data_IF_355263045755
#
_entry.id   IF_355263045755
#
_cell.length_a   1.000
_cell.length_b   1.000
_cell.length_c   1.000
_cell.angle_alpha   90.00
_cell.angle_beta   90.00
_cell.angle_gamma   90.00
#
_symmetry.space_group_name_H-M   'P 1'
#
loop_
_entity.id
_entity.type
_entity.pdbx_description
1 polymer ?
#
# COMPACT_ATOMS: atom_id res chain seq x y z
N UNK A 1 -9.35 -7.35 -64.69
CA UNK A 1 -9.08 -5.50 -64.04
C UNK A 1 -10.20 -6.28 -63.01
N UNK A 2 -10.21 -6.80 -61.56
CA UNK A 2 -10.65 -7.40 -60.34
C UNK A 2 -9.92 -8.57 -59.95
N UNK A 3 -8.69 -9.06 -59.85
CA UNK A 3 -8.20 -10.12 -59.15
C UNK A 3 -7.76 -9.46 -58.23
N UNK A 4 -6.82 -8.04 -58.06
CA UNK A 4 -5.88 -7.81 -57.14
C UNK A 4 -7.43 -6.51 -55.83
N UNK A 5 -8.21 -6.57 -56.49
CA UNK A 5 -9.06 -5.90 -55.10
C UNK A 5 -9.66 -7.32 -54.44
N UNK A 6 -10.27 -8.41 -54.83
CA UNK A 6 -10.29 -9.48 -54.26
C UNK A 6 -9.63 -10.11 -53.18
N UNK A 7 -8.15 -10.02 -53.84
CA UNK A 7 -6.95 -10.51 -52.77
C UNK A 7 -7.04 -9.52 -52.09
N UNK A 8 -7.18 -8.01 -51.64
CA UNK A 8 -6.48 -7.08 -50.20
C UNK A 8 -7.82 -7.49 -49.84
N UNK A 9 -9.15 -7.87 -50.35
CA UNK A 9 -10.49 -7.77 -48.79
C UNK A 9 -10.07 -9.37 -48.31
N UNK A 10 -9.39 -10.46 -48.95
CA UNK A 10 -9.64 -11.68 -48.77
C UNK A 10 -8.20 -11.28 -47.53
N UNK A 11 -7.22 -10.57 -47.36
CA UNK A 11 -5.94 -10.03 -46.43
C UNK A 11 -6.74 -9.69 -45.48
N UNK A 12 -7.69 -8.40 -45.64
CA UNK A 12 -7.98 -7.78 -44.54
C UNK A 12 -9.17 -8.84 -43.82
N UNK A 13 -9.99 -9.87 -44.51
CA UNK A 13 -10.71 -10.34 -43.78
C UNK A 13 -9.74 -11.54 -42.86
N UNK A 14 -8.88 -11.97 -43.34
CA UNK A 14 -8.00 -12.80 -42.98
C UNK A 14 -7.12 -12.26 -41.25
N UNK A 15 -7.21 -11.00 -42.00
CA UNK A 15 -6.10 -10.22 -40.33
C UNK A 15 -7.05 -9.73 -39.26
N UNK A 16 -8.35 -9.76 -40.08
CA UNK A 16 -9.20 -8.77 -39.25
C UNK A 16 -10.11 -10.28 -38.00
N UNK A 17 -9.92 -11.68 -38.71
CA UNK A 17 -10.21 -12.92 -38.32
C UNK A 17 -9.35 -13.12 -37.26
N UNK A 18 -7.76 -12.87 -38.10
CA UNK A 18 -6.78 -13.37 -36.38
C UNK A 18 -6.78 -12.18 -35.37
N UNK A 19 -6.93 -11.37 -35.31
CA UNK A 19 -6.91 -10.32 -34.70
C UNK A 19 -8.22 -10.63 -33.44
N UNK A 20 -9.56 -10.77 -34.05
CA UNK A 20 -10.25 -11.88 -33.56
C UNK A 20 -10.14 -12.82 -32.43
N UNK A 21 -9.55 -13.36 -33.24
CA UNK A 21 -8.89 -14.87 -32.35
C UNK A 21 -8.07 -14.16 -31.18
N UNK A 22 -6.82 -13.33 -31.75
CA UNK A 22 -6.30 -12.98 -30.84
C UNK A 22 -6.88 -12.13 -29.23
N UNK A 23 -7.46 -11.66 -29.69
CA UNK A 23 -8.45 -11.11 -28.42
C UNK A 23 -8.84 -12.12 -27.95
N UNK A 24 -9.83 -13.15 -28.38
CA UNK A 24 -10.64 -14.37 -27.97
C UNK A 24 -9.36 -15.18 -26.85
N UNK A 25 -8.41 -15.91 -27.49
CA UNK A 25 -7.38 -16.37 -27.18
C UNK A 25 -7.13 -15.74 -25.38
N UNK A 26 -6.64 -13.66 -25.66
CA UNK A 26 -6.72 -13.33 -24.58
C UNK A 26 -7.59 -13.31 -23.89
N UNK A 27 -8.88 -13.04 -23.95
CA UNK A 27 -9.86 -13.10 -22.68
C UNK A 27 -9.71 -14.38 -21.95
N UNK A 28 -9.60 -15.54 -23.21
CA UNK A 28 -10.15 -16.63 -22.27
C UNK A 28 -8.70 -16.77 -21.02
N UNK A 29 -7.97 -16.25 -21.83
CA UNK A 29 -6.30 -16.56 -21.05
C UNK A 29 -6.40 -15.87 -19.61
N UNK A 30 -7.16 -14.59 -19.52
CA UNK A 30 -7.36 -13.63 -18.34
C UNK A 30 -8.54 -14.41 -17.25
N UNK A 31 -9.58 -15.23 -17.82
CA UNK A 31 -10.31 -16.01 -17.41
C UNK A 31 -9.60 -16.81 -16.49
N UNK A 32 -9.03 -17.32 -17.02
CA UNK A 32 -8.37 -19.01 -16.59
C UNK A 32 -7.35 -18.46 -15.36
N UNK A 33 -6.65 -17.35 -15.04
CA UNK A 33 -5.61 -16.49 -14.92
C UNK A 33 -6.56 -15.72 -13.40
N UNK A 34 -7.53 -15.14 -13.51
CA UNK A 34 -9.39 -14.96 -12.87
C UNK A 34 -9.49 -15.81 -11.94
N UNK A 35 -9.80 -16.76 -12.44
CA UNK A 35 -10.24 -17.94 -11.53
C UNK A 35 -9.00 -19.35 -10.87
N UNK A 36 -7.86 -19.08 -11.25
CA UNK A 36 -6.90 -18.95 -9.94
C UNK A 36 -6.47 -18.18 -9.25
N UNK A 37 -6.37 -16.81 -9.60
CA UNK A 37 -7.10 -16.08 -8.42
C UNK A 37 -7.81 -16.01 -7.45
N UNK A 38 -9.12 -16.36 -7.52
CA UNK A 38 -9.91 -16.81 -6.73
C UNK A 38 -9.96 -17.63 -5.83
N UNK A 39 -9.52 -18.84 -6.22
CA UNK A 39 -9.16 -20.37 -5.82
C UNK A 39 -8.19 -19.93 -5.24
N UNK A 40 -6.74 -19.03 -5.12
CA UNK A 40 -5.80 -18.52 -3.93
C UNK A 40 -6.14 -17.99 -3.02
N UNK A 41 -6.83 -16.61 -3.48
CA UNK A 41 -7.56 -15.87 -2.55
C UNK A 41 -8.57 -16.79 -1.56
N UNK A 42 -9.42 -17.51 -1.88
CA UNK A 42 -10.29 -18.40 -1.09
C UNK A 42 -9.26 -18.93 0.12
N UNK A 43 -8.49 -19.69 -0.77
CA UNK A 43 -7.30 -20.14 0.35
C UNK A 43 -6.74 -19.57 1.47
N UNK A 44 -6.28 -18.24 1.07
CA UNK A 44 -5.39 -17.16 1.49
C UNK A 44 -6.43 -16.92 2.93
N UNK A 45 -7.66 -16.59 2.75
CA UNK A 45 -9.05 -16.11 3.25
C UNK A 45 -8.97 -17.54 4.22
N UNK A 46 -9.22 -18.36 3.98
CA UNK A 46 -9.66 -19.53 4.72
C UNK A 46 -8.15 -19.77 5.79
N UNK A 47 -7.10 -19.02 5.75
CA UNK A 47 -6.11 -19.49 6.92
C UNK A 47 -5.80 -18.05 7.29
N UNK A 48 -6.22 -17.79 8.33
CA UNK A 48 -5.95 -16.64 9.19
C UNK A 48 -4.08 -16.14 9.29
N UNK A 49 -4.18 -15.03 8.67
CA UNK A 49 -2.74 -14.23 8.36
C UNK A 49 -3.01 -12.87 9.09
N UNK A 50 -3.19 -12.69 10.61
CA UNK A 50 -3.24 -11.44 11.37
C UNK A 50 -1.26 -11.17 11.33
N UNK A 51 -0.96 -9.94 11.37
CA UNK A 51 0.44 -9.32 10.91
C UNK A 51 0.81 -9.95 12.67
N UNK A 52 2.32 -10.66 11.84
CA UNK A 52 3.17 -11.47 12.63
C UNK A 52 3.34 -12.78 12.91
N UNK A 53 1.36 -13.23 12.04
CA UNK A 53 1.48 -14.80 12.17
C UNK A 53 0.71 -15.23 10.64
N UNK A 54 1.32 -14.73 9.75
CA UNK A 54 1.56 -14.73 8.45
C UNK A 54 2.20 -16.21 8.42
N UNK A 55 2.77 -16.86 8.67
CA UNK A 55 3.52 -18.37 8.39
C UNK A 55 3.05 -19.42 7.60
N UNK A 56 1.73 -19.84 7.57
CA UNK A 56 0.69 -20.60 7.36
C UNK A 56 0.15 -20.02 5.86
N UNK A 57 -0.06 -18.85 5.27
CA UNK A 57 -0.30 -18.08 4.54
C UNK A 57 1.08 -17.85 3.52
N UNK A 58 1.88 -17.52 4.12
CA UNK A 58 2.90 -17.26 3.20
C UNK A 58 3.22 -19.02 2.67
N UNK A 59 2.96 -19.73 3.59
CA UNK A 59 3.46 -21.40 3.62
C UNK A 59 2.51 -21.85 1.89
N UNK A 60 1.19 -21.45 1.51
CA UNK A 60 -0.17 -21.19 1.17
C UNK A 60 0.32 -21.18 -0.42
N UNK A 61 0.90 -19.89 0.07
CA UNK A 61 1.45 -18.60 -1.55
C UNK A 61 2.91 -18.94 -1.92
N UNK A 62 3.12 -19.85 -1.05
CA UNK A 62 4.87 -20.06 -1.64
C UNK A 62 4.72 -21.54 -2.17
N UNK A 63 3.60 -22.28 -2.09
CA UNK A 63 3.38 -23.34 -2.81
C UNK A 63 2.43 -23.19 -4.18
N UNK A 64 1.75 -22.82 -4.04
CA UNK A 64 1.15 -21.81 -5.65
C UNK A 64 2.21 -21.28 -6.35
N UNK A 65 3.18 -20.29 -6.07
CA UNK A 65 4.17 -20.26 -6.68
C UNK A 65 5.20 -21.19 -7.42
N UNK A 66 5.44 -21.92 -6.37
CA UNK A 66 6.43 -23.50 -6.95
C UNK A 66 5.43 -24.18 -7.66
N UNK A 67 4.40 -24.59 -7.66
CA UNK A 67 2.93 -25.29 -8.70
C UNK A 67 3.46 -24.34 -10.41
N UNK A 68 3.37 -23.25 -10.03
CA UNK A 68 4.02 -22.34 -11.37
C UNK A 68 4.97 -22.57 -11.74
N UNK A 69 6.25 -22.99 -11.36
CA UNK A 69 7.30 -22.99 -12.02
C UNK A 69 8.15 -22.01 -11.50
N UNK A 70 7.50 -21.07 -11.05
CA UNK A 70 8.32 -19.72 -10.63
C UNK A 70 9.37 -19.48 -9.57
N UNK A 71 10.74 -19.62 -9.32
CA UNK A 71 11.77 -18.90 -8.58
C UNK A 71 11.03 -18.36 -7.12
N UNK A 72 11.01 -19.11 -5.92
CA UNK A 72 10.35 -17.97 -4.89
C UNK A 72 11.71 -18.00 -3.64
N UNK A 73 12.08 -17.16 -3.06
CA UNK A 73 12.92 -16.72 -2.16
C UNK A 73 11.73 -16.61 -0.91
N UNK A 74 12.14 -17.53 0.04
CA UNK A 74 11.39 -16.91 1.39
C UNK A 74 12.56 -16.16 2.21
N UNK A 75 12.22 -14.78 2.64
CA UNK A 75 12.77 -14.80 3.67
C UNK A 75 11.66 -13.45 4.95
N UNK A 76 11.91 -14.56 5.97
CA UNK A 76 10.86 -14.42 6.95
C UNK A 76 9.95 -15.36 6.35
N UNK A 77 8.56 -13.89 6.78
CA UNK A 77 7.05 -14.76 6.01
C UNK A 77 6.92 -13.73 4.32
N UNK A 78 8.30 -13.15 3.82
CA UNK A 78 8.18 -12.20 2.93
C UNK A 78 8.22 -13.23 1.47
N UNK A 79 7.50 -13.12 0.40
CA UNK A 79 8.04 -14.13 -0.50
C UNK A 79 8.27 -12.78 -1.72
N UNK A 80 9.74 -13.59 -2.13
CA UNK A 80 10.14 -12.44 -3.15
C UNK A 80 10.12 -13.87 -4.71
N UNK A 81 9.70 -13.29 -5.66
CA UNK A 81 9.61 -13.61 -7.03
C UNK A 81 10.79 -12.91 -7.98
N UNK A 82 11.71 -13.28 -8.68
CA UNK A 82 12.42 -13.10 -9.57
C UNK A 82 13.07 -14.21 -10.55
N UNK A 83 12.83 -13.66 -12.01
CA UNK A 83 13.47 -14.54 -12.89
C UNK A 83 14.91 -13.97 -13.60
N UNK A 84 15.63 -13.99 -14.64
CA UNK A 84 17.04 -13.87 -14.72
C UNK A 84 16.51 -11.96 -15.47
N UNK A 85 17.15 -11.28 -15.00
CA UNK A 85 17.57 -10.22 -15.81
C UNK A 85 17.65 -9.27 -16.89
N UNK A 86 17.11 -8.72 -17.81
CA UNK A 86 17.47 -8.59 -18.67
C UNK A 86 18.63 -6.49 -18.33
N UNK A 87 19.74 -6.92 -18.79
CA UNK A 87 20.62 -5.51 -18.30
C UNK A 87 19.98 -4.09 -18.75
N UNK A 88 19.46 -3.87 -19.79
CA UNK A 88 19.07 -2.78 -20.33
C UNK A 88 17.94 -2.42 -20.15
N UNK A 89 16.82 -3.56 -20.01
CA UNK A 89 15.43 -3.12 -19.39
C UNK A 89 15.20 -2.66 -17.68
N UNK A 90 14.14 -1.27 -17.37
CA UNK A 90 14.14 -1.10 -16.12
C UNK A 90 13.15 -1.84 -15.49
N UNK A 91 13.58 -2.14 -14.23
CA UNK A 91 12.90 -3.19 -13.30
C UNK A 91 12.21 -2.88 -12.32
N UNK A 92 10.60 -3.41 -12.43
CA UNK A 92 9.30 -2.98 -11.88
C UNK A 92 9.22 -3.70 -10.40
N UNK A 93 8.84 -3.01 -9.64
CA UNK A 93 8.56 -4.22 -8.22
C UNK A 93 6.86 -4.14 -8.29
N UNK A 94 6.58 -5.36 -8.44
CA UNK A 94 4.98 -5.71 -8.01
C UNK A 94 4.80 -6.21 -6.53
N UNK A 95 5.06 -5.34 -5.67
CA UNK A 95 4.08 -5.63 -4.32
C UNK A 95 3.22 -5.45 -3.53
N UNK A 96 2.38 -6.44 -2.97
CA UNK A 96 1.31 -6.29 -1.85
C UNK A 96 1.52 -7.29 -0.51
N UNK A 97 0.63 -6.47 0.48
CA UNK A 97 1.03 -7.44 1.82
C UNK A 97 -0.02 -8.79 1.76
N UNK A 98 0.69 -10.14 2.48
CA UNK A 98 -0.29 -11.43 3.25
C UNK A 98 -0.76 -10.97 4.27
N UNK A 99 -0.73 -10.25 5.16
CA UNK A 99 -1.24 -10.03 6.61
C UNK A 99 -2.57 -9.22 6.44
N UNK A 100 -3.48 -9.21 7.60
CA UNK A 100 -4.11 -9.15 7.54
C UNK A 100 -4.51 -8.24 8.77
N UNK A 101 -4.99 -7.02 9.37
CA UNK A 101 -5.93 -6.68 10.65
C UNK A 101 -6.66 -7.75 11.27
N UNK A 102 -6.52 -7.77 12.77
CA UNK A 102 -7.89 -8.19 12.94
C UNK A 102 -9.34 -8.03 12.88
N UNK A 103 -9.81 -9.26 12.96
CA UNK A 103 -11.31 -9.12 12.35
C UNK A 103 -12.37 -8.11 13.74
N UNK A 104 -12.90 -7.00 13.04
CA UNK A 104 -13.89 -6.44 14.32
C UNK A 104 -15.04 -7.33 14.49
N UNK A 105 -15.77 -6.84 15.80
CA UNK A 105 -16.44 -7.96 16.34
C UNK A 105 -18.04 -7.90 15.60
N UNK A 106 -18.11 -6.94 14.57
CA UNK A 106 -19.68 -6.30 13.63
C UNK A 106 -19.96 -7.24 12.63
N UNK A 107 -18.77 -8.46 12.34
CA UNK A 107 -18.99 -9.34 11.16
C UNK A 107 -19.96 -10.01 11.38
N UNK A 108 -20.55 -10.08 9.95
CA UNK A 108 -21.82 -10.96 10.08
C UNK A 108 -21.93 -12.13 9.72
N UNK A 109 -20.60 -12.48 8.40
CA UNK A 109 -19.82 -13.71 8.34
C UNK A 109 -18.52 -14.25 9.09
N UNK A 110 -18.35 -15.19 9.30
CA UNK A 110 -17.13 -15.83 9.86
C UNK A 110 -16.43 -15.05 8.66
N UNK A 111 -14.88 -14.64 9.29
CA UNK A 111 -14.13 -13.49 8.65
C UNK A 111 -13.12 -14.31 7.78
N UNK A 112 -13.10 -15.94 8.23
CA UNK A 112 -12.12 -16.84 7.68
C UNK A 112 -12.96 -17.56 7.13
N UNK A 113 -13.87 -18.00 6.51
CA UNK A 113 -14.46 -18.47 5.29
C UNK A 113 -14.95 -17.67 4.38
N UNK A 114 -14.46 -18.18 3.29
CA UNK A 114 -14.52 -17.14 1.80
C UNK A 114 -15.81 -17.82 1.61
N UNK A 115 -17.21 -16.32 0.83
CA UNK A 115 -17.86 -17.02 0.70
C UNK A 115 -18.07 -15.83 -0.77
N UNK A 116 -18.49 -16.90 -1.72
CA UNK A 116 -19.38 -16.27 -2.91
C UNK A 116 -20.41 -16.05 -3.27
N UNK A 117 -20.92 -14.73 -3.53
CA UNK A 117 -21.88 -14.27 -3.65
C UNK A 117 -22.38 -13.23 -4.99
N UNK A 118 -22.63 -14.06 -5.67
CA UNK A 118 -23.08 -13.58 -7.41
C UNK A 118 -21.21 -12.92 -7.88
N UNK A 119 -21.05 -11.82 -7.90
CA UNK A 119 -19.84 -10.95 -8.41
C UNK A 119 -18.55 -10.67 -6.60
N UNK A 120 -19.11 -10.89 -5.67
CA UNK A 120 -18.65 -11.08 -4.27
C UNK A 120 -17.76 -11.97 -3.89
N UNK A 121 -16.57 -11.64 -3.59
CA UNK A 121 -15.82 -12.98 -2.71
C UNK A 121 -15.21 -12.96 -1.15
N UNK A 122 -16.56 -12.60 -0.06
CA UNK A 122 -16.20 -12.31 0.87
C UNK A 122 -15.03 -12.97 2.00
N UNK A 123 -14.30 -12.11 2.47
CA UNK A 123 -13.39 -13.08 3.94
C UNK A 123 -12.18 -11.64 3.75
N UNK A 124 -11.76 -11.57 5.11
CA UNK A 124 -10.88 -10.90 5.54
C UNK A 124 -9.57 -10.52 5.05
N UNK A 125 -9.03 -9.61 4.49
CA UNK A 125 -8.51 -9.29 4.02
C UNK A 125 -8.41 -9.57 1.89
N UNK A 126 -9.80 -10.09 1.84
CA UNK A 126 -10.10 -9.85 0.37
C UNK A 126 -9.88 -8.89 -0.20
N UNK A 127 -10.23 -8.06 -0.17
CA UNK A 127 -9.85 -6.56 -0.40
C UNK A 127 -8.48 -5.78 -0.07
N UNK A 128 -8.16 -6.22 0.88
CA UNK A 128 -6.99 -5.27 2.14
C UNK A 128 -6.10 -6.39 2.18
N UNK A 129 -5.26 -7.00 1.26
CA UNK A 129 -4.90 -6.51 -0.11
C UNK A 129 -4.78 -7.65 -0.82
N UNK A 130 -5.44 -8.71 -0.80
CA UNK A 130 -5.61 -9.97 -1.23
C UNK A 130 -5.72 -10.20 -2.49
N UNK A 131 -6.92 -9.06 -3.16
CA UNK A 131 -7.01 -8.89 -4.54
C UNK A 131 -5.77 -8.30 -5.31
N UNK A 132 -5.45 -7.53 -4.48
CA UNK A 132 -4.28 -6.70 -5.12
C UNK A 132 -3.26 -8.13 -5.15
N UNK A 133 -2.40 -8.68 -4.44
CA UNK A 133 -1.70 -9.88 -4.10
C UNK A 133 -2.20 -10.83 -4.79
N UNK A 134 -2.69 -11.35 -5.38
CA UNK A 134 -2.96 -12.60 -5.84
C UNK A 134 -3.59 -11.82 -7.67
N UNK A 135 -4.10 -10.58 -7.84
CA UNK A 135 -3.66 -9.91 -9.41
C UNK A 135 -2.59 -9.98 -9.68
N UNK A 136 -1.49 -8.99 -9.16
CA UNK A 136 -0.12 -8.59 -9.27
C UNK A 136 0.61 -10.03 -9.13
N UNK A 137 0.09 -11.35 -8.78
CA UNK A 137 1.27 -12.42 -9.19
C UNK A 137 0.54 -13.15 -10.52
N UNK A 138 -0.78 -13.08 -10.96
CA UNK A 138 -1.05 -13.11 -12.26
C UNK A 138 -1.06 -12.33 -13.22
N UNK A 139 -0.56 -11.28 -12.88
CA UNK A 139 0.38 -10.43 -14.16
C UNK A 139 1.61 -10.73 -14.29
N UNK A 140 2.55 -10.89 -13.35
CA UNK A 140 3.91 -11.13 -13.34
C UNK A 140 3.73 -12.66 -14.13
N UNK A 141 2.91 -14.00 -13.60
CA UNK A 141 2.57 -15.12 -14.36
C UNK A 141 2.29 -15.02 -15.80
N UNK A 142 1.40 -14.22 -16.54
CA UNK A 142 1.13 -13.33 -17.60
C UNK A 142 2.22 -12.99 -18.36
N UNK A 143 3.03 -12.04 -17.82
CA UNK A 143 3.92 -11.13 -18.71
C UNK A 143 5.63 -12.15 -18.47
N UNK A 144 5.60 -13.14 -17.80
CA UNK A 144 6.44 -14.43 -18.19
C UNK A 144 6.83 -14.61 -19.54
N UNK A 145 8.25 -14.80 -19.75
CA UNK A 145 8.77 -15.01 -21.26
C UNK A 145 8.76 -13.93 -21.88
N UNK A 146 8.83 -12.56 -21.42
CA UNK A 146 9.24 -11.67 -22.42
C UNK A 146 8.43 -10.38 -23.35
N UNK A 147 7.03 -10.80 -22.85
CA UNK A 147 6.17 -9.96 -23.30
C UNK A 147 6.15 -8.63 -22.51
N UNK A 148 7.08 -8.17 -21.48
CA UNK A 148 7.41 -7.01 -20.68
C UNK A 148 8.17 -6.19 -21.28
N UNK A 149 8.02 -4.80 -21.30
CA UNK A 149 9.49 -4.12 -21.81
C UNK A 149 10.32 -3.69 -20.12
N UNK A 150 9.65 -4.19 -19.29
CA UNK A 150 10.20 -4.32 -17.81
C UNK A 150 10.79 -5.64 -17.35
N UNK A 151 11.94 -6.21 -16.59
CA UNK A 151 12.09 -7.04 -15.58
C UNK A 151 11.05 -6.75 -14.68
N UNK A 152 10.51 -7.63 -14.37
CA UNK A 152 9.47 -7.56 -13.12
C UNK A 152 9.52 -8.53 -11.85
N UNK A 153 9.69 -7.95 -10.95
CA UNK A 153 9.96 -8.68 -9.57
C UNK A 153 8.89 -8.86 -8.83
N UNK A 154 8.37 -9.70 -8.34
CA UNK A 154 6.95 -9.70 -7.61
C UNK A 154 7.37 -10.25 -5.87
N UNK A 155 6.78 -9.28 -4.85
CA UNK A 155 7.20 -9.42 -3.75
C UNK A 155 5.98 -9.44 -3.26
N UNK A 156 5.65 -10.62 -2.16
CA UNK A 156 4.20 -10.64 -0.95
C UNK A 156 5.50 -10.09 0.17
N UNK A 157 4.72 -9.22 0.46
CA UNK A 157 5.33 -8.29 1.64
C UNK A 157 4.22 -9.03 2.99
N UNK A 158 5.25 -9.04 4.36
CA UNK A 158 4.40 -9.50 5.45
C UNK A 158 4.62 -8.73 6.71
N UNK A 159 4.16 -7.88 7.66
CA UNK A 159 3.82 -7.21 8.92
C UNK A 159 3.56 -5.88 8.39
N UNK A 160 2.44 -5.46 7.22
CA UNK A 160 2.70 -3.82 6.33
C UNK A 160 1.37 -3.10 7.47
N UNK A 161 0.30 -4.14 7.64
CA UNK A 161 -0.71 -3.29 8.82
C UNK A 161 -0.24 -3.01 10.18
N UNK A 162 0.93 -3.68 10.51
CA UNK A 162 1.65 -3.18 11.79
C UNK A 162 3.07 -2.42 11.34
N UNK A 163 2.66 -2.07 9.89
CA UNK A 163 4.77 -1.09 9.35
C UNK A 163 5.43 -2.13 10.00
N UNK A 164 5.94 -3.59 10.22
CA UNK A 164 6.83 -4.24 11.62
C UNK A 164 8.15 -4.40 10.48
N UNK A 165 8.79 -4.52 11.55
CA UNK A 165 10.80 -4.93 10.67
C UNK A 165 10.72 -6.05 9.96
N UNK A 166 9.97 -6.89 10.20
CA UNK A 166 9.80 -8.23 9.19
C UNK A 166 9.37 -8.60 8.23
N UNK A 167 8.73 -6.90 7.54
CA UNK A 167 7.92 -7.09 6.69
C UNK A 167 9.02 -6.54 5.24
N UNK A 168 8.01 -5.63 5.03
CA UNK A 168 8.88 -5.37 3.34
C UNK A 168 10.27 -4.69 3.94
N UNK A 169 10.76 -4.11 5.20
CA UNK A 169 12.14 -3.94 5.91
C UNK A 169 13.36 -5.05 5.85
N UNK A 170 12.58 -5.85 5.83
CA UNK A 170 13.30 -7.14 6.16
C UNK A 170 13.71 -7.50 4.50
N UNK A 171 12.41 -7.55 3.88
CA UNK A 171 12.61 -8.17 2.49
C UNK A 171 13.67 -7.11 1.41
N UNK A 172 13.63 -5.66 1.93
CA UNK A 172 14.20 -4.33 1.13
C UNK A 172 16.07 -4.78 0.35
N UNK A 173 16.97 -5.65 1.50
CA UNK A 173 18.71 -5.48 1.09
C UNK A 173 18.42 -6.70 0.32
N UNK A 174 17.37 -7.60 -0.08
CA UNK A 174 17.61 -8.65 -0.94
C UNK A 174 16.93 -8.63 -2.06
N UNK A 175 16.23 -7.36 -2.56
CA UNK A 175 15.56 -6.96 -3.86
C UNK A 175 16.68 -6.49 -4.72
N UNK A 176 16.77 -6.85 -5.99
CA UNK A 176 17.83 -6.19 -6.63
C UNK A 176 17.61 -5.13 -6.96
N UNK A 177 17.87 -3.57 -7.94
CA UNK A 177 18.09 -2.48 -7.83
C UNK A 177 16.57 -2.30 -8.78
N UNK A 178 16.03 -1.71 -7.97
CA UNK A 178 14.38 -1.11 -8.32
C UNK A 178 14.44 0.05 -8.88
N UNK A 179 13.60 0.41 -9.98
CA UNK A 179 13.71 1.84 -11.06
C UNK A 179 12.26 2.07 -10.38
N UNK A 180 11.33 1.48 -10.27
CA UNK A 180 9.60 1.76 -10.03
C UNK A 180 8.99 0.77 -8.86
N UNK A 181 7.70 0.87 -8.40
CA UNK A 181 7.19 -0.20 -7.42
C UNK A 181 5.73 0.24 -7.84
N UNK A 182 4.87 -0.93 -8.29
CA UNK A 182 3.33 -0.81 -8.24
C UNK A 182 3.08 -1.31 -6.47
N UNK A 183 2.30 -0.83 -6.09
CA UNK A 183 2.15 -1.76 -4.80
C UNK A 183 0.37 -1.57 -4.87
N UNK A 184 0.14 -3.15 -4.77
CA UNK A 184 -1.30 -3.49 -4.72
C UNK A 184 -2.91 -3.08 -4.29
N UNK A 185 -2.20 -1.57 -3.60
CA UNK A 185 -3.20 -1.90 -2.38
C UNK A 185 -4.96 -1.04 -2.90
N UNK A 186 -6.02 -1.35 -2.27
CA UNK A 186 -7.32 -1.31 -3.16
C UNK A 186 -7.33 0.38 -3.24
N UNK A 187 -7.04 0.80 -4.60
CA UNK A 187 -7.40 2.38 -5.38
C UNK A 187 -8.27 2.62 -6.28
N UNK A 188 -9.49 1.28 -6.45
CA UNK A 188 -10.27 0.95 -7.84
C UNK A 188 -9.48 1.36 -8.93
N UNK A 189 -8.16 0.30 -8.92
CA UNK A 189 -7.97 0.62 -10.16
C UNK A 189 -7.40 1.93 -10.99
N UNK A 190 -7.10 3.24 -9.64
CA UNK A 190 -6.37 4.45 -9.96
C UNK A 190 -5.16 4.50 -9.51
N UNK A 191 -4.41 5.48 -10.51
CA UNK A 191 -3.29 5.69 -9.43
C UNK A 191 -2.80 6.32 -8.76
N UNK A 192 -2.54 6.16 -7.20
CA UNK A 192 -2.27 7.04 -6.06
C UNK A 192 -0.90 6.97 -6.35
N UNK A 193 -0.75 8.09 -6.88
CA UNK A 193 0.66 8.66 -7.15
C UNK A 193 1.68 9.29 -5.68
N UNK A 194 0.33 9.93 -4.62
CA UNK A 194 1.40 10.04 -3.14
C UNK A 194 0.77 9.58 -2.58
N UNK A 195 1.73 9.25 -1.38
CA UNK A 195 0.98 8.83 0.01
C UNK A 195 1.64 9.85 1.50
N UNK A 196 1.04 10.04 2.26
CA UNK A 196 1.15 10.84 3.27
C UNK A 196 2.19 9.77 4.47
N UNK A 197 2.88 10.24 4.86
CA UNK A 197 3.77 9.58 5.83
C UNK A 197 3.56 9.39 7.08
N UNK A 198 3.90 8.62 7.99
CA UNK A 198 3.88 8.56 9.76
C UNK A 198 4.96 9.25 10.36
N UNK A 199 4.58 9.82 11.25
CA UNK A 199 5.75 10.15 12.36
C UNK A 199 4.68 10.17 13.75
N UNK A 200 5.29 9.41 14.46
CA UNK A 200 4.47 9.41 16.08
C UNK A 200 5.83 10.22 17.18
N UNK A 201 4.98 11.02 17.97
CA UNK A 201 5.93 11.31 18.56
C UNK A 201 5.73 11.59 20.35
N UNK A 202 6.20 11.36 20.94
CA UNK A 202 6.02 11.47 22.75
C UNK A 202 6.28 12.35 23.01
N UNK A 203 5.77 13.25 23.68
CA UNK A 203 5.92 14.89 24.36
C UNK A 203 5.40 14.52 25.80
N UNK A 204 6.43 15.44 26.80
CA UNK A 204 6.63 15.28 28.09
C UNK A 204 7.02 17.09 28.30
N UNK A 205 5.89 17.37 29.42
CA UNK A 205 6.04 18.52 30.10
C UNK A 205 6.60 18.41 31.49
N UNK A 206 7.49 18.59 32.41
CA UNK A 206 7.89 18.73 33.37
C UNK A 206 7.53 20.04 34.60
N UNK A 207 6.94 19.54 35.33
CA UNK A 207 7.02 20.20 36.76
C UNK A 207 7.62 19.93 37.73
N UNK A 208 6.80 20.09 39.27
CA UNK A 208 6.56 19.94 40.40
C UNK A 208 5.41 20.21 40.99
N UNK A 209 5.17 18.74 41.82
CA UNK A 209 4.59 18.56 42.32
C UNK A 209 3.86 19.26 43.98
N UNK A 210 2.99 19.75 44.28
CA UNK A 210 2.82 20.86 45.23
C UNK A 210 1.10 20.79 45.58
N UNK A 211 0.62 21.30 46.99
CA UNK A 211 -0.58 21.31 47.39
C UNK A 211 -1.45 22.36 46.51
N UNK A 212 -2.70 22.13 45.52
CA UNK A 212 -3.06 23.18 44.75
C UNK A 212 -4.01 23.98 45.50
N UNK A 213 -3.80 24.42 46.94
CA UNK A 213 -4.47 25.76 47.53
C UNK A 213 -2.81 26.20 48.08
N UNK A 214 -1.86 25.59 47.84
CA UNK A 214 -0.69 26.80 48.32
C UNK A 214 -0.07 27.42 47.97
N UNK A 215 -0.11 27.75 46.38
CA UNK A 215 0.57 28.20 45.54
C UNK A 215 2.32 27.84 45.58
N UNK A 216 2.24 26.53 45.54
CA UNK A 216 2.89 25.57 45.24
C UNK A 216 3.42 24.79 44.50
N UNK A 217 4.64 24.40 43.97
CA UNK A 217 4.96 23.34 42.74
C UNK A 217 5.04 24.46 41.78
N UNK A 218 4.76 23.07 40.47
CA UNK A 218 4.81 24.13 38.83
C UNK A 218 3.87 23.02 38.24
N UNK A 219 3.00 23.44 38.10
CA UNK A 219 1.85 22.82 36.98
C UNK A 219 2.56 22.31 35.58
N UNK A 220 2.69 21.18 35.26
CA UNK A 220 3.37 20.30 34.10
C UNK A 220 1.57 20.70 33.22
N UNK A 221 0.87 20.78 33.42
CA UNK A 221 -0.25 20.70 32.46
C UNK A 221 -0.19 22.55 31.70
N UNK A 222 0.29 23.57 32.93
CA UNK A 222 0.49 24.96 32.51
C UNK A 222 1.48 24.76 32.04
N UNK A 223 2.76 23.97 31.79
CA UNK A 223 3.73 24.24 30.79
C UNK A 223 3.66 23.45 29.87
N UNK A 224 2.66 22.59 29.74
CA UNK A 224 2.44 22.07 28.37
C UNK A 224 1.65 22.79 27.60
N UNK A 225 0.53 24.26 27.83
CA UNK A 225 -0.27 24.86 26.90
C UNK A 225 -0.02 25.76 25.97
N UNK A 226 1.49 26.08 25.99
CA UNK A 226 1.89 27.04 25.26
C UNK A 226 2.26 26.42 24.02
N UNK A 227 3.03 25.08 24.26
CA UNK A 227 3.73 24.14 23.09
C UNK A 227 2.40 23.77 22.30
N UNK A 228 1.05 23.02 22.70
CA UNK A 228 0.22 22.21 22.70
C UNK A 228 -0.37 23.41 21.72
N UNK A 229 -1.01 24.47 22.24
CA UNK A 229 -1.37 25.96 21.77
C UNK A 229 -0.61 26.35 20.10
N UNK A 230 0.24 26.20 20.48
CA UNK A 230 1.36 26.74 19.06
C UNK A 230 1.00 25.34 18.30
N UNK A 231 1.51 24.24 18.58
CA UNK A 231 0.96 22.98 17.77
C UNK A 231 -0.18 22.81 17.36
N UNK A 232 -1.25 23.36 17.70
CA UNK A 232 -2.51 23.57 17.06
C UNK A 232 -3.07 23.97 16.22
N UNK A 233 -1.92 25.51 16.55
CA UNK A 233 -2.56 26.84 15.28
C UNK A 233 -1.49 26.90 14.07
N UNK A 234 -0.14 26.45 14.20
CA UNK A 234 1.03 25.81 13.40
C UNK A 234 0.46 25.59 12.21
N UNK A 235 1.18 25.87 10.91
CA UNK A 235 0.81 25.28 10.20
C UNK A 235 2.02 25.62 8.50
N UNK A 236 2.26 24.32 8.23
CA UNK A 236 3.75 24.19 7.31
C UNK A 236 2.96 24.64 6.00
N UNK A 237 4.18 25.46 5.40
CA UNK A 237 3.86 26.64 4.04
C UNK A 237 3.78 25.93 2.77
N UNK A 238 4.95 24.51 2.82
CA UNK A 238 4.28 24.14 1.49
C UNK A 238 3.54 22.76 1.83
N UNK A 239 2.40 23.12 0.95
CA UNK A 239 1.13 22.90 1.11
C UNK A 239 1.03 21.48 -0.55
N UNK A 240 1.01 20.30 -0.44
CA UNK A 240 0.59 19.68 -1.45
C UNK A 240 -0.71 19.83 -2.59
N UNK A 241 -0.49 19.87 -3.83
CA UNK A 241 -1.74 19.70 -4.90
C UNK A 241 -2.46 18.18 -4.46
N UNK A 242 -2.10 17.13 -3.99
CA UNK A 242 -2.60 15.58 -4.18
C UNK A 242 -2.37 15.44 -2.60
N UNK A 243 -1.77 15.85 -1.72
CA UNK A 243 -2.13 15.08 -0.51
C UNK A 243 -2.30 16.94 0.88
N UNK A 244 -2.78 18.15 0.27
CA UNK A 244 -2.82 19.27 1.27
C UNK A 244 -1.73 19.35 2.08
N UNK A 245 -1.87 20.08 2.97
CA UNK A 245 -1.01 20.61 3.99
C UNK A 245 -0.67 19.10 5.11
N UNK A 246 0.83 19.31 5.55
CA UNK A 246 0.92 18.92 6.59
C UNK A 246 0.66 18.75 7.59
N UNK A 247 -0.39 17.49 8.61
CA UNK A 247 -0.79 17.68 9.40
C UNK A 247 -0.09 17.18 11.25
N UNK A 248 -0.81 18.16 11.73
CA UNK A 248 0.00 17.38 13.33
C UNK A 248 -1.28 17.69 14.15
N UNK A 249 -1.44 16.52 15.32
CA UNK A 249 -2.62 16.32 15.48
C UNK A 249 -2.58 15.94 17.37
N UNK A 250 -2.40 16.41 18.47
CA UNK A 250 -2.31 15.70 19.91
C UNK A 250 -3.89 14.62 19.69
N UNK A 251 -3.36 13.64 20.22
CA UNK A 251 -4.38 12.41 19.79
C UNK A 251 -4.38 11.73 21.11
N UNK A 252 -3.38 12.07 21.83
CA UNK A 252 -3.21 11.55 23.80
C UNK A 252 -3.21 12.63 24.65
N UNK A 253 -3.20 12.92 25.48
CA UNK A 253 -3.13 13.59 26.57
C UNK A 253 -3.35 12.88 28.31
N UNK A 254 -2.66 12.95 28.81
CA UNK A 254 -2.85 12.46 30.38
C UNK A 254 -1.78 13.36 30.93
N UNK A 255 -2.07 13.74 32.66
CA UNK A 255 -1.63 14.21 33.44
C UNK A 255 -2.84 14.65 35.00
N UNK A 256 -1.78 14.83 35.60
CA UNK A 256 -2.58 14.44 37.01
C UNK A 256 -3.48 13.36 37.20
N UNK A 257 -3.61 13.22 38.60
CA UNK A 257 -3.97 12.30 39.32
C UNK A 257 -5.09 12.12 41.08
N UNK A 258 -4.92 13.71 41.41
CA UNK A 258 -6.22 14.16 42.31
C UNK A 258 -6.37 15.70 41.89
N UNK A 259 -7.57 15.82 42.50
CA UNK A 259 -8.12 17.50 42.31
C UNK A 259 -7.11 18.49 43.13
N UNK A 260 -6.29 17.92 43.94
CA UNK A 260 -5.95 18.91 45.01
C UNK A 260 -4.35 18.78 45.04
N UNK A 261 -3.89 17.89 43.82
CA UNK A 261 -2.41 17.93 43.67
C UNK A 261 -2.09 18.75 42.83
N UNK A 262 -0.73 19.47 42.74
CA UNK A 262 -0.49 20.18 41.24
C UNK A 262 0.72 18.92 40.65
N UNK A 263 0.05 18.90 39.29
CA UNK A 263 0.32 17.79 38.31
C UNK A 263 1.98 18.25 37.90
N UNK A 264 2.91 17.13 38.31
CA UNK A 264 4.32 17.63 38.09
C UNK A 264 4.91 16.93 36.67
N UNK A 265 4.00 15.76 35.95
CA UNK A 265 3.89 15.65 34.43
C UNK A 265 2.90 15.87 33.35
N UNK A 266 3.33 16.06 32.35
CA UNK A 266 1.79 16.07 31.66
C UNK A 266 2.75 15.74 30.26
N UNK A 267 1.76 14.89 30.15
CA UNK A 267 2.82 13.06 28.91
C UNK A 267 1.31 13.18 27.52
N UNK A 268 1.48 13.58 25.94
CA UNK A 268 1.08 13.65 24.95
C UNK A 268 1.30 13.29 24.12
N UNK A 269 1.06 12.60 23.14
CA UNK A 269 1.13 12.24 21.83
C UNK A 269 0.94 12.98 20.76
N UNK A 270 1.87 13.55 19.81
CA UNK A 270 1.42 13.73 18.55
C UNK A 270 1.32 12.63 17.47
N UNK A 271 0.42 13.15 16.62
CA UNK A 271 0.22 12.21 15.04
C UNK A 271 0.58 13.01 13.93
N UNK A 272 1.59 12.96 13.43
CA UNK A 272 2.44 13.31 12.20
C UNK A 272 1.92 13.24 10.95
N UNK A 273 1.61 13.78 9.75
CA UNK A 273 1.26 13.32 9.18
C UNK A 273 1.95 14.08 7.47
N UNK A 274 3.10 13.47 7.82
CA UNK A 274 4.21 14.55 6.38
C UNK A 274 3.08 14.56 5.32
N UNK A 275 3.39 15.30 4.06
CA UNK A 275 3.37 15.21 2.96
C UNK A 275 4.57 15.10 2.44
N UNK A 276 4.60 14.71 0.82
CA UNK A 276 5.84 14.46 -0.26
C UNK A 276 7.06 15.77 0.05
N UNK A 277 6.74 17.03 0.46
CA UNK A 277 7.88 17.91 1.00
C UNK A 277 8.61 17.90 1.82
N UNK A 278 8.20 17.19 3.61
CA UNK A 278 8.94 17.30 4.30
C UNK A 278 9.26 15.54 4.92
N UNK A 279 10.73 15.46 4.97
CA UNK A 279 10.91 14.28 5.42
C UNK A 279 10.80 14.60 7.33
N UNK A 280 10.46 13.54 7.65
CA UNK A 280 10.28 13.33 8.91
C UNK A 280 11.70 13.60 10.18
N UNK A 281 12.60 13.46 9.74
CA UNK A 281 13.84 14.50 10.51
C UNK A 281 13.71 16.00 10.31
N UNK A 282 13.76 16.31 9.38
CA UNK A 282 13.47 17.54 9.29
C UNK A 282 12.26 18.41 10.44
N UNK A 283 10.82 17.53 9.82
CA UNK A 283 9.62 17.93 11.15
C UNK A 283 10.26 17.77 12.60
N UNK A 284 10.81 16.61 12.81
CA UNK A 284 11.23 16.09 13.94
C UNK A 284 11.96 17.99 14.97
N UNK A 285 12.96 17.41 13.62
CA UNK A 285 14.19 18.80 14.18
C UNK A 285 13.26 19.97 14.80
N UNK A 286 12.40 20.38 14.02
CA UNK A 286 11.56 21.70 13.33
C UNK A 286 10.43 21.72 15.01
N UNK A 287 10.23 20.94 15.57
CA UNK A 287 8.98 20.52 16.47
C UNK A 287 10.00 20.83 17.79
N UNK A 288 11.31 20.08 17.98
CA UNK A 288 12.12 20.50 19.06
C UNK A 288 12.61 21.78 19.31
N UNK A 289 12.79 22.43 18.34
CA UNK A 289 12.97 24.02 18.23
C UNK A 289 12.17 24.90 18.74
N UNK A 290 10.78 24.58 18.47
CA UNK A 290 9.60 25.18 18.81
C UNK A 290 9.06 25.32 20.04
N UNK A 291 8.91 23.97 20.45
CA UNK A 291 8.05 23.67 21.50
C UNK A 291 9.33 23.12 22.76
N UNK A 292 9.36 24.47 23.11
CA UNK A 292 10.49 24.34 24.15
C UNK A 292 10.95 23.94 25.69
N UNK A 293 8.94 24.02 25.87
CA UNK A 293 9.05 23.71 27.52
C UNK A 293 8.51 22.15 26.98
N UNK A 294 8.36 21.40 26.34
CA UNK A 294 8.31 20.20 26.42
C UNK A 294 9.56 19.41 25.50
N UNK A 295 9.55 17.89 26.31
CA UNK A 295 10.31 16.93 25.61
C UNK A 295 9.96 16.36 24.63
N UNK A 296 10.60 16.10 23.36
CA UNK A 296 9.69 15.62 22.33
C UNK A 296 10.76 14.25 21.89
N UNK A 297 10.39 12.65 21.79
CA UNK A 297 10.92 11.96 21.23
C UNK A 297 10.11 10.97 20.47
N UNK A 298 10.71 10.98 19.02
CA UNK A 298 10.35 10.52 18.01
C UNK A 298 10.45 8.45 18.08
N UNK A 299 8.74 8.23 18.01
CA UNK A 299 9.20 6.75 17.66
C UNK A 299 9.90 5.98 16.87
N UNK A 300 10.17 6.75 15.62
CA UNK A 300 10.29 6.23 14.22
C UNK A 300 10.29 7.30 13.13
N UNK A 301 11.34 7.29 12.53
CA UNK A 301 11.56 8.30 11.22
C UNK A 301 11.14 7.51 9.97
N UNK A 302 11.05 6.27 9.50
CA UNK A 302 10.83 5.67 8.89
C UNK A 302 9.91 5.33 7.89
N UNK A 303 8.55 5.98 8.07
CA UNK A 303 7.69 5.77 7.17
C UNK A 303 7.27 6.84 6.76
N UNK A 304 8.03 7.21 5.90
CA UNK A 304 7.84 8.46 4.89
C UNK A 304 6.46 8.95 3.87
N UNK A 305 6.30 9.77 3.80
CA UNK A 305 5.77 9.90 2.69
C UNK A 305 6.40 10.00 1.14
N UNK A 306 5.50 8.74 0.75
CA UNK A 306 6.01 8.60 -1.05
C UNK A 306 5.44 9.35 -2.32
N UNK A 307 6.25 9.71 -2.79
CA UNK A 307 5.62 9.93 -4.10
C UNK A 307 6.05 9.79 -5.39
N UNK A 308 5.45 9.72 -6.59
CA UNK A 308 6.24 9.22 -8.11
C UNK A 308 5.55 10.94 -9.02
N UNK A 309 6.61 11.01 -9.50
CA UNK A 309 6.48 11.92 -10.83
C UNK A 309 5.42 11.69 -11.88
N UNK A 310 4.30 12.69 -12.00
CA UNK A 310 3.04 12.58 -13.14
C UNK A 310 3.77 12.54 -14.06
N UNK A 311 4.63 12.89 -14.70
CA UNK A 311 5.50 12.53 -16.22
C UNK A 311 5.96 11.22 -16.32
N UNK A 312 6.11 10.29 -14.93
CA UNK A 312 6.66 9.23 -15.05
C UNK A 312 5.93 7.87 -16.39
N UNK A 313 6.05 7.43 -16.92
CA UNK A 313 6.32 6.80 -18.39
C UNK A 313 5.00 5.61 -18.02
N UNK A 314 5.15 4.71 -16.29
CA UNK A 314 4.01 4.43 -16.15
C UNK A 314 2.92 4.99 -15.64
N UNK A 315 3.06 6.28 -14.74
CA UNK A 315 1.94 6.89 -14.28
C UNK A 315 0.92 7.55 -16.25
N UNK A 316 1.88 7.99 -16.86
CA UNK A 316 1.51 8.62 -18.55
C UNK A 316 0.66 7.32 -19.08
N UNK A 317 1.20 6.35 -18.78
CA UNK A 317 0.48 4.73 -18.99
C UNK A 317 -0.82 4.59 -19.04
N UNK A 318 -0.87 4.81 -17.34
CA UNK A 318 -2.31 4.80 -16.86
C UNK A 318 -3.38 5.91 -17.41
N UNK A 319 -3.01 7.13 -17.57
CA UNK A 319 -3.66 8.22 -17.86
C UNK A 319 -3.87 7.98 -19.35
N UNK A 320 -2.98 7.47 -20.13
CA UNK A 320 -3.69 7.02 -21.51
C UNK A 320 -4.97 6.01 -21.79
N UNK A 321 -4.99 5.07 -20.31
CA UNK A 321 -5.88 4.38 -20.77
C UNK A 321 -7.07 4.76 -19.74
N UNK A 322 -7.01 6.40 -19.13
CA UNK A 322 -8.38 6.71 -18.81
C UNK A 322 -8.70 7.05 -17.21
N UNK A 323 -7.75 6.52 -16.66
CA UNK A 323 -7.01 6.79 -15.50
C UNK A 323 -7.02 8.03 -14.58
N UNK A 324 -7.08 8.55 -13.49
CA UNK A 324 -6.92 9.35 -12.90
C UNK A 324 -5.91 9.51 -11.90
N UNK A 325 -4.79 9.98 -11.55
CA UNK A 325 -4.13 9.98 -11.00
C UNK A 325 -4.52 11.15 -9.58
N UNK A 326 -4.36 10.31 -8.22
CA UNK A 326 -4.67 10.92 -7.23
C UNK A 326 -3.83 10.90 -5.55
N UNK A 327 -4.02 11.44 -4.71
CA UNK A 327 -3.08 11.53 -3.53
C UNK A 327 -3.86 10.68 -2.66
N UNK A 328 -2.90 9.54 -2.37
CA UNK A 328 -3.94 8.46 -1.17
C UNK A 328 -3.58 9.12 0.02
N UNK A 329 -4.69 9.13 0.84
CA UNK A 329 -4.67 9.57 2.66
C UNK A 329 -4.09 8.50 3.44
N UNK A 330 -4.19 6.95 3.16
CA UNK A 330 -3.51 5.81 3.72
C UNK A 330 -1.98 5.60 3.94
N UNK A 331 -1.46 5.05 4.81
CA UNK A 331 -0.25 4.61 4.31
C UNK A 331 -0.17 3.11 3.64
N UNK A 332 1.14 2.78 3.71
CA UNK A 332 1.77 1.48 3.04
C UNK A 332 2.74 1.29 2.72
N UNK A 333 3.49 0.03 2.43
CA UNK A 333 4.91 -0.41 2.35
C UNK A 333 5.57 0.70 1.62
N UNK A 334 5.03 1.38 0.70
CA UNK A 334 5.30 2.57 0.20
C UNK A 334 6.44 3.94 0.95
N UNK A 335 5.68 4.07 1.97
CA UNK A 335 6.97 4.67 2.77
C UNK A 335 7.86 4.17 3.43
N UNK A 336 8.23 2.83 3.41
CA UNK A 336 9.64 2.32 2.85
C UNK A 336 10.47 1.89 1.99
N UNK A 337 10.04 2.48 0.97
CA UNK A 337 10.50 2.17 -0.35
C UNK A 337 11.66 3.25 -0.69
N UNK A 338 12.88 3.20 -1.26
CA UNK A 338 13.84 4.09 -1.24
C UNK A 338 13.92 4.78 -2.88
N UNK A 339 12.87 3.92 -3.75
CA UNK A 339 12.46 4.50 -5.34
C UNK A 339 11.14 4.24 -5.21
N UNK A 340 10.91 5.46 -6.43
CA UNK A 340 9.67 5.98 -6.89
C UNK A 340 8.41 4.59 -6.81
N UNK A 341 7.25 5.01 -6.62
CA UNK A 341 6.40 4.27 -6.45
C UNK A 341 5.21 4.76 -6.19
N UNK A 342 4.05 3.96 -6.17
CA UNK A 342 2.54 4.18 -6.55
C UNK A 342 2.02 3.34 -6.04
N UNK A 343 0.59 3.60 -6.02
CA UNK A 343 -0.77 2.26 -5.68
C UNK A 343 -1.44 2.36 -6.53
N UNK A 344 -1.93 0.94 -7.17
CA UNK A 344 -2.99 0.79 -8.35
C UNK A 344 -2.97 -0.64 -7.96
N UNK A 345 -4.25 -1.09 -7.14
CA UNK A 345 -4.77 -1.86 -7.16
C UNK A 345 -6.72 -2.33 -7.00
N UNK A 346 -7.17 -3.61 -7.54
CA UNK A 346 -8.49 -4.07 -7.25
C UNK A 346 -8.92 -3.33 -5.84
N UNK A 347 -10.54 -3.20 -5.97
CA UNK A 347 -10.76 -3.25 -4.64
C UNK A 347 -11.08 -1.32 -3.76
N UNK A 348 -12.30 -1.01 -3.31
CA UNK A 348 -11.71 0.14 -2.75
C UNK A 348 -11.64 0.13 -1.38
N UNK A 349 -10.68 0.99 -0.57
CA UNK A 349 -10.23 1.36 0.32
C UNK A 349 -11.00 1.66 1.49
N UNK A 350 -12.80 1.98 1.44
CA UNK A 350 -13.62 1.99 2.35
C UNK A 350 -13.90 0.66 2.57
N UNK A 351 -13.97 -0.55 1.84
CA UNK A 351 -14.08 -1.85 2.65
C UNK A 351 -12.57 -1.82 3.42
N UNK A 352 -11.61 -1.48 3.41
CA UNK A 352 -10.76 -2.08 4.24
C UNK A 352 -11.09 -1.78 5.86
N UNK A 353 -10.40 -2.42 6.50
CA UNK A 353 -10.57 -2.61 8.02
C UNK A 353 -12.31 -2.48 8.57
N UNK A 354 -13.16 -3.07 7.63
CA UNK A 354 -14.66 -3.07 7.72
C UNK A 354 -15.45 -4.50 8.22
N UNK A 355 -16.15 -4.94 8.79
CA UNK A 355 -16.73 -5.80 8.78
C UNK A 355 -17.36 -6.39 7.30
N UNK A 356 -17.77 -7.55 6.98
CA UNK A 356 -17.87 -7.67 5.79
C UNK A 356 -17.40 -7.71 4.82
N UNK A 357 -16.27 -7.32 4.69
CA UNK A 357 -15.39 -7.12 3.31
C UNK A 357 -14.98 -7.96 2.44
N UNK A 358 -15.49 -7.40 1.36
CA UNK A 358 -15.17 -8.18 0.22
C UNK A 358 -14.21 -7.60 -0.76
N UNK A 359 -14.00 -8.74 -1.84
CA UNK A 359 -13.69 -8.09 -3.52
C UNK A 359 -14.83 -8.85 -4.22
N UNK A 360 -14.54 -7.87 -5.69
CA UNK A 360 -15.57 -7.82 -7.03
C UNK A 360 -14.50 -9.52 -7.56
N UNK A 361 -14.77 -10.15 -7.97
CA UNK A 361 -14.20 -10.95 -8.98
C UNK A 361 -14.22 -10.32 -10.19
N UNK A 362 -15.07 -9.91 -10.46
CA UNK A 362 -14.28 -8.89 -11.99
C UNK A 362 -13.53 -7.58 -11.58
N UNK A 363 -13.65 -7.30 -10.13
CA UNK A 363 -12.43 -6.25 -10.07
C UNK A 363 -10.77 -7.38 -10.20
N UNK A 364 -10.51 -7.66 -10.05
CA UNK A 364 -9.75 -8.79 -9.79
C UNK A 364 -9.08 -9.29 -11.26
N UNK A 365 -10.09 -9.65 -12.03
CA UNK A 365 -9.73 -9.75 -13.80
C UNK A 365 -9.83 -8.68 -14.25
N UNK A 366 -10.49 -7.15 -13.88
CA UNK A 366 -9.62 -5.82 -14.57
C UNK A 366 -9.07 -5.62 -13.77
N UNK A 367 -8.14 -6.06 -12.86
CA UNK A 367 -6.70 -5.26 -12.43
C UNK A 367 -5.55 -6.91 -13.14
N UNK A 368 -6.05 -7.61 -13.58
CA UNK A 368 -4.94 -8.88 -13.94
C UNK A 368 -5.27 -7.79 -15.42
N UNK A 369 -5.91 -7.84 -15.89
CA UNK A 369 -6.27 -7.18 -17.48
C UNK A 369 -5.08 -5.95 -17.45
N UNK A 370 -4.97 -5.05 -16.60
CA UNK A 370 -5.12 -3.55 -16.17
C UNK A 370 -3.08 -3.70 -16.33
N UNK A 371 -3.18 -4.76 -15.33
CA UNK A 371 -1.84 -4.36 -14.88
C UNK A 371 -0.67 -4.96 -16.21
N UNK A 372 -1.18 -5.86 -17.11
CA UNK A 372 -0.86 -6.72 -18.08
C UNK A 372 -0.86 -5.48 -19.25
N UNK A 373 -1.26 -4.59 -19.30
CA UNK A 373 -1.83 -3.61 -20.23
C UNK A 373 -1.22 -2.54 -20.09
N UNK A 374 -0.90 -1.82 -18.69
CA UNK A 374 0.24 -1.42 -18.17
C UNK A 374 1.80 -1.36 -18.44
N UNK A 375 1.95 -2.71 -18.01
CA UNK A 375 3.19 -2.95 -18.34
C UNK A 375 4.10 -3.66 -19.83
N UNK A 376 3.13 -3.81 -20.54
CA UNK A 376 3.10 -4.19 -21.75
C UNK A 376 3.44 -3.48 -22.81
N UNK A 377 4.54 -3.32 -23.67
CA UNK A 377 4.00 -2.73 -25.23
C UNK A 377 2.78 -2.09 -26.14
N UNK A 378 2.28 -1.48 -25.55
CA UNK A 378 1.44 -1.04 -26.73
C UNK A 378 1.81 -0.67 -28.27
N UNK A 379 1.68 -1.66 -29.13
CA UNK A 379 1.82 -1.47 -30.47
C UNK A 379 0.56 -0.51 -30.58
N UNK A 380 0.80 0.71 -30.64
CA UNK A 380 -0.22 2.13 -31.19
C UNK A 380 -0.63 1.38 -32.80
#
# INVERSE_FOLDING_TARGET
MNYALCYRDFLALLAKNYELFRIFASIMDIQAYTQEAVELLSKLISTPSISRDETAAAGILADFIGKCGLPCQRIGNNLLVQEQMEAEKPTVLLCAHIDTVKPVSTWTHDPFTPIIEGDRLYGLGSNDCGGGLVSLLQAYRYLRGGTSKYNLVYLASCEEEVSGANGFSLALPHLPKIDVAIVGEPTGMQPAIAERGLMVIDGVAHGKSGHAARNEGINAIYEALDDLIWLRDYRFSKESALLGATKMTVTVLNSGTQHNVVPDECRFVIDVRPNEYYQNEYLFAFLQKHMRKCELTARSFRLRSSHIDEQHPLIQRCKAMGMLPFGSPTLSDQALMPFPSFKLGPGDSARSHSADEFIGISEIANAIETYVNVLTNSQG
#
